data_IF_907299225495
#
_entry.id   IF_907299225495
#
_cell.length_a   1.000
_cell.length_b   1.000
_cell.length_c   1.000
_cell.angle_alpha   90.00
_cell.angle_beta   90.00
_cell.angle_gamma   90.00
#
_symmetry.space_group_name_H-M   'P 1'
#
loop_
_entity.id
_entity.type
_entity.pdbx_description
1 polymer ?
#
# COMPACT_ATOMS: atom_id res chain seq x y z
N UNK A 1 -18.48 2.04 -7.06
CA UNK A 1 -17.96 2.92 -6.44
C UNK A 1 -17.12 1.99 -5.57
N UNK A 2 -16.09 1.95 -5.07
CA UNK A 2 -15.35 1.15 -4.39
C UNK A 2 -15.96 0.47 -3.00
N UNK A 3 -16.09 -0.84 -2.85
CA UNK A 3 -16.32 -0.87 -1.73
C UNK A 3 -15.54 -1.46 -0.72
N UNK A 4 -14.95 -0.58 0.42
CA UNK A 4 -13.58 -0.78 1.10
C UNK A 4 -14.55 -1.36 2.01
N UNK A 5 -13.52 -2.19 2.93
CA UNK A 5 -13.50 -3.23 4.04
C UNK A 5 -13.12 -2.45 5.07
N UNK A 6 -12.07 -1.95 5.00
CA UNK A 6 -11.84 -1.16 6.43
C UNK A 6 -10.57 -0.18 5.85
N UNK A 7 -10.25 0.09 7.20
CA UNK A 7 -9.11 0.98 7.03
C UNK A 7 -7.85 0.92 7.57
N UNK A 8 -6.39 1.47 7.50
CA UNK A 8 -5.27 1.48 8.04
C UNK A 8 -4.94 2.82 8.36
N UNK A 9 -4.23 3.03 9.41
CA UNK A 9 -3.55 4.52 10.03
C UNK A 9 -2.94 4.61 9.47
N UNK A 10 -2.44 5.34 8.53
CA UNK A 10 -0.85 5.50 8.16
C UNK A 10 -0.67 6.93 8.56
N UNK A 11 0.86 7.54 9.15
CA UNK A 11 1.23 8.80 9.67
C UNK A 11 1.49 9.55 8.56
N UNK A 12 1.58 9.24 7.47
CA UNK A 12 1.72 9.86 5.89
C UNK A 12 0.75 10.53 5.39
N UNK A 13 -0.18 9.20 5.25
CA UNK A 13 -1.07 9.72 4.21
C UNK A 13 -2.81 9.08 5.06
N UNK A 14 -2.47 9.61 6.50
CA UNK A 14 -3.94 9.41 7.05
C UNK A 14 -4.28 7.97 7.23
N UNK A 15 -5.87 8.12 6.56
CA UNK A 15 -6.19 7.00 6.12
C UNK A 15 -6.17 6.18 5.29
N UNK A 16 -5.55 4.93 5.06
CA UNK A 16 -5.51 4.06 4.12
C UNK A 16 -6.92 3.19 4.04
N UNK A 17 -7.85 3.42 2.90
CA UNK A 17 -9.14 2.23 2.48
C UNK A 17 -8.48 1.48 1.78
N UNK A 18 -9.14 0.40 2.66
CA UNK A 18 -8.57 -1.29 1.74
C UNK A 18 -9.99 -1.65 1.44
N UNK A 19 -9.61 -2.56 0.42
CA UNK A 19 -10.68 -3.36 -0.38
C UNK A 19 -11.08 -5.35 0.40
N UNK A 20 -11.51 -5.62 -0.02
CA UNK A 20 -11.33 -7.22 0.72
C UNK A 20 -10.40 -8.34 -0.54
N UNK A 21 -10.43 -8.00 -1.34
CA UNK A 21 -9.01 -8.92 -2.11
C UNK A 21 -7.85 -7.84 -1.38
N UNK A 22 -7.35 -6.43 -1.33
CA UNK A 22 -6.36 -6.08 -0.89
C UNK A 22 -6.56 -6.38 1.02
N UNK A 23 -7.00 -7.06 1.20
CA UNK A 23 -7.04 -7.47 3.20
C UNK A 23 -6.77 -8.65 2.82
N UNK A 24 -7.39 -10.03 2.25
CA UNK A 24 -6.71 -11.09 1.92
C UNK A 24 -5.17 -11.23 1.24
N UNK A 25 -4.86 -10.54 0.33
CA UNK A 25 -3.13 -10.18 0.33
C UNK A 25 -2.22 -9.85 1.02
N UNK A 26 -3.37 -8.01 2.37
CA UNK A 26 -2.29 -7.98 3.44
C UNK A 26 -2.53 -9.01 4.25
N UNK A 27 -3.25 -9.63 4.53
CA UNK A 27 -2.89 -10.76 5.90
C UNK A 27 -2.03 -11.82 5.94
N UNK A 28 -1.78 -11.97 4.02
CA UNK A 28 -1.31 -13.34 4.19
C UNK A 28 0.33 -13.16 4.35
N UNK A 29 1.25 -14.59 4.74
CA UNK A 29 2.38 -14.91 5.07
C UNK A 29 3.63 -13.48 4.22
N UNK A 30 3.72 -13.81 3.21
CA UNK A 30 4.59 -13.05 2.28
C UNK A 30 4.42 -11.56 2.38
N UNK A 31 3.24 -10.79 2.90
CA UNK A 31 3.41 -9.74 3.51
C UNK A 31 3.64 -9.25 4.84
N UNK A 32 2.63 -9.76 5.33
CA UNK A 32 3.39 -9.74 7.11
C UNK A 32 4.26 -9.87 7.11
N UNK A 33 5.71 -10.60 6.57
CA UNK A 33 6.64 -10.80 6.98
C UNK A 33 7.46 -9.38 6.59
N UNK A 34 6.90 -8.17 6.11
CA UNK A 34 7.72 -7.12 5.78
C UNK A 34 7.23 -6.71 7.08
N UNK A 35 6.60 -6.63 7.70
CA UNK A 35 6.39 -5.99 9.09
C UNK A 35 8.35 -6.18 9.60
N UNK A 36 8.74 -6.94 9.76
CA UNK A 36 10.33 -7.61 10.28
C UNK A 36 11.53 -6.97 9.68
N UNK A 37 11.38 -6.60 8.06
CA UNK A 37 12.20 -5.83 7.51
C UNK A 37 11.95 -4.15 7.25
N UNK A 38 13.03 -3.41 7.60
CA UNK A 38 13.11 -2.09 7.87
C UNK A 38 13.51 -1.67 6.05
N UNK A 39 12.73 -0.58 5.49
CA UNK A 39 13.40 -0.02 5.02
C UNK A 39 14.15 0.29 4.28
N UNK A 40 15.06 1.04 5.65
CA UNK A 40 16.22 1.73 4.96
C UNK A 40 16.98 1.01 6.15
N UNK A 41 17.67 -0.35 5.97
CA UNK A 41 17.87 -0.85 7.23
C UNK A 41 19.55 -0.09 7.11
N UNK A 42 20.23 0.19 8.66
CA UNK A 42 21.29 0.76 9.08
C UNK A 42 21.16 1.99 9.27
N UNK A 43 19.84 2.64 8.29
CA UNK A 43 20.33 4.44 8.72
C UNK A 43 19.24 4.45 10.35
N UNK A 44 18.85 3.67 10.81
CA UNK A 44 18.65 3.63 12.60
C UNK A 44 19.83 4.07 13.16
N UNK A 45 21.08 4.25 12.86
CA UNK A 45 21.97 4.26 13.21
C UNK A 45 22.48 5.55 13.47
N UNK A 46 21.80 6.19 12.38
CA UNK A 46 22.41 7.82 12.25
C UNK A 46 21.03 8.34 12.58
N UNK A 47 19.53 7.96 11.81
CA UNK A 47 18.18 8.65 12.17
C UNK A 47 17.53 7.71 12.85
N UNK A 48 17.41 7.59 14.18
CA UNK A 48 16.77 7.06 15.19
C UNK A 48 15.30 6.98 14.93
N UNK A 49 14.76 7.68 14.61
CA UNK A 49 13.09 7.79 13.43
C UNK A 49 13.28 7.06 12.63
N UNK A 50 13.98 6.23 11.79
CA UNK A 50 13.78 5.80 10.95
C UNK A 50 13.83 4.22 10.68
N UNK A 51 12.36 3.74 11.46
CA UNK A 51 12.20 2.74 11.95
C UNK A 51 10.88 1.93 11.22
N UNK A 52 11.09 2.92 10.12
CA UNK A 52 9.35 2.39 8.92
C UNK A 52 9.77 0.54 8.39
N UNK A 53 9.07 0.14 8.38
CA UNK A 53 9.22 -1.23 7.41
C UNK A 53 9.00 -0.67 5.95
N UNK A 54 9.30 -2.30 5.31
CA UNK A 54 8.65 -2.32 4.07
C UNK A 54 7.17 -2.61 3.85
N UNK A 55 6.58 -2.95 5.18
CA UNK A 55 5.06 -3.06 4.85
C UNK A 55 4.15 -1.87 5.09
N UNK A 56 4.33 -0.63 5.97
CA UNK A 56 4.01 0.71 6.26
C UNK A 56 4.11 1.09 4.34
N UNK A 57 5.01 1.00 3.76
CA UNK A 57 5.38 1.50 2.54
C UNK A 57 5.02 0.77 0.77
N UNK A 58 4.31 -0.64 1.28
CA UNK A 58 3.77 -1.11 0.59
C UNK A 58 2.51 -0.99 0.36
N UNK A 59 1.75 -0.32 1.47
CA UNK A 59 0.77 -0.14 1.84
C UNK A 59 0.27 1.36 1.37
N UNK A 60 1.16 2.28 1.47
CA UNK A 60 1.52 3.59 1.02
C UNK A 60 1.24 3.74 -0.37
N UNK A 61 2.64 2.82 -1.02
CA UNK A 61 2.55 2.46 -2.78
C UNK A 61 1.17 2.12 -3.04
N UNK A 62 0.48 0.97 -2.56
CA UNK A 62 -1.22 0.72 -2.88
C UNK A 62 -2.01 2.03 -2.65
N UNK A 63 -1.73 2.76 -1.89
CA UNK A 63 -2.88 4.26 -1.67
C UNK A 63 -2.64 4.79 -2.64
N UNK A 64 -1.22 5.48 -2.97
CA UNK A 64 -0.88 6.49 -4.24
C UNK A 64 -1.33 5.97 -5.67
N UNK A 65 -1.49 4.63 -6.20
CA UNK A 65 -1.73 4.14 -7.06
C UNK A 65 -2.88 4.00 -7.29
N UNK A 66 -4.09 3.90 -6.09
CA UNK A 66 -5.31 3.99 -6.45
C UNK A 66 -5.95 5.82 -6.50
N UNK A 67 -4.97 6.46 -5.99
CA UNK A 67 -5.07 8.01 -6.03
C UNK A 67 -4.88 8.62 -7.35
N UNK A 68 -3.85 7.85 -8.18
CA UNK A 68 -3.14 8.03 -9.20
C UNK A 68 -4.16 8.06 -9.84
N UNK A 69 -4.86 6.93 -10.29
CA UNK A 69 -5.99 5.50 -10.87
C UNK A 69 -7.30 6.73 -10.83
N UNK A 70 -7.40 7.85 -9.91
CA UNK A 70 -8.46 9.13 -9.90
C UNK A 70 -7.93 10.12 -10.99
N UNK A 71 -7.26 10.11 -11.11
CA UNK A 71 -6.50 11.51 -11.90
C UNK A 71 -7.57 11.54 -13.49
N UNK A 72 -7.85 12.59 -13.73
CA UNK A 72 -8.95 12.51 -15.27
C UNK A 72 -8.80 12.09 -15.65
N UNK A 73 -7.49 12.02 -16.53
CA UNK A 73 -6.76 11.64 -17.84
C UNK A 73 -6.20 10.35 -17.78
N UNK A 74 -6.48 9.80 -16.39
CA UNK A 74 -6.24 7.89 -16.44
C UNK A 74 -7.99 7.61 -15.57
N UNK A 75 -8.39 8.05 -15.13
CA UNK A 75 -9.76 7.35 -14.40
C UNK A 75 -10.50 7.12 -16.11
N UNK A 76 -10.45 7.41 -17.34
CA UNK A 76 -11.39 7.41 -17.85
C UNK A 76 -10.48 6.21 -19.24
N UNK A 77 -9.85 6.02 -18.63
CA UNK A 77 -8.48 4.79 -19.40
C UNK A 77 -8.50 3.32 -18.69
N UNK A 78 -9.48 3.69 -17.64
CA UNK A 78 -8.94 2.73 -16.40
C UNK A 78 -10.47 1.71 -16.15
N UNK A 79 -10.38 0.62 -15.94
CA UNK A 79 -11.82 -0.43 -15.55
C UNK A 79 -11.23 -0.64 -14.34
N UNK A 80 -12.73 -0.44 -13.41
CA UNK A 80 -12.30 -0.42 -11.98
C UNK A 80 -11.69 -1.90 -11.76
N UNK A 81 -11.21 -2.74 -12.45
CA UNK A 81 -10.73 -4.11 -12.41
C UNK A 81 -9.29 -4.12 -12.37
N UNK A 82 -8.85 -3.22 -13.46
CA UNK A 82 -7.65 -2.69 -13.82
C UNK A 82 -7.37 -2.09 -12.72
N UNK A 83 -7.46 -1.07 -12.32
CA UNK A 83 -7.63 0.14 -10.61
C UNK A 83 -7.33 -1.36 -10.01
N UNK A 84 -7.62 -2.13 -9.56
CA UNK A 84 -7.78 -3.10 -9.09
C UNK A 84 -6.48 -4.01 -9.08
N UNK A 85 -6.19 -4.27 -9.60
CA UNK A 85 -4.93 -5.04 -10.23
C UNK A 85 -3.69 -4.21 -9.88
N UNK A 86 -3.63 -2.94 -10.72
CA UNK A 86 -2.46 -1.82 -9.95
C UNK A 86 -2.41 -1.87 -8.66
N UNK A 87 -3.22 -1.41 -7.98
CA UNK A 87 -3.11 -1.57 -6.64
C UNK A 87 -2.45 -2.75 -5.88
N UNK A 88 -3.05 -3.47 -6.23
CA UNK A 88 -2.66 -4.96 -5.87
C UNK A 88 -0.93 -5.17 -6.38
N UNK A 89 -0.76 -4.61 -7.20
CA UNK A 89 1.03 -4.84 -8.11
C UNK A 89 1.25 -4.13 -7.13
N UNK A 90 1.13 -3.27 -6.55
CA UNK A 90 1.40 -1.53 -6.08
C UNK A 90 2.24 -2.18 -4.81
N UNK A 91 1.02 -3.12 -3.90
CA UNK A 91 0.89 -3.69 -2.63
C UNK A 91 2.27 -4.63 -2.54
N UNK A 92 2.58 -5.21 -3.86
CA UNK A 92 3.10 -6.60 -4.47
C UNK A 92 4.64 -6.39 -4.27
N UNK A 93 4.86 -5.05 -4.95
CA UNK A 93 5.76 -4.71 -5.47
C UNK A 93 7.29 -4.53 -5.30
N UNK A 94 7.24 -5.10 -3.58
CA UNK A 94 8.49 -5.02 -2.69
C UNK A 94 8.37 -6.27 -1.66
N UNK A 95 7.61 -7.29 -2.28
CA UNK A 95 7.54 -7.89 -1.29
C UNK A 95 8.91 -9.42 -1.42
#
# INVERSE_FOLDING_TARGET
>A
MRKYWGEIKDPVHGYVYITEAEKKVIDSFPLQRLHRLRQLAGSEYVYPGANHTRFEHSVGVMHLAGLLAQNPHLSQLLSEDEVQKVRIAALLHDV
#
